data_IF_828123332808
#
_entry.id   IF_828123332808
#
_cell.length_a   1.000
_cell.length_b   1.000
_cell.length_c   1.000
_cell.angle_alpha   90.00
_cell.angle_beta   90.00
_cell.angle_gamma   90.00
#
_symmetry.space_group_name_H-M   'P 1'
#
loop_
_entity.id
_entity.type
_entity.pdbx_description
1 polymer ?
#
# COMPACT_ATOMS: atom_id res chain seq x y z
N UNK A 1 4.49 3.34 -2.84
CA UNK A 1 4.14 4.49 -2.95
C UNK A 1 4.00 5.16 -1.46
N UNK A 2 4.45 6.73 -1.50
CA UNK A 2 5.00 7.22 -0.28
C UNK A 2 3.99 8.13 0.16
N UNK A 3 4.36 8.55 1.59
CA UNK A 3 3.72 9.54 2.31
C UNK A 3 3.22 10.85 1.49
N UNK A 4 4.45 11.39 0.67
CA UNK A 4 4.42 12.85 0.20
C UNK A 4 3.86 12.10 -0.88
N UNK A 5 4.19 11.27 -2.06
CA UNK A 5 3.54 10.82 -3.20
C UNK A 5 1.86 11.02 -3.69
N UNK A 6 1.56 11.33 -4.65
CA UNK A 6 0.35 10.73 -4.67
C UNK A 6 0.26 9.10 -5.22
N UNK A 7 -0.43 8.98 -4.72
CA UNK A 7 -0.95 7.18 -5.03
C UNK A 7 -1.24 6.86 -7.03
N UNK A 8 -0.26 7.74 -7.54
CA UNK A 8 -0.97 7.98 -9.05
C UNK A 8 -2.46 8.43 -8.56
N UNK A 9 -3.44 7.89 -9.83
CA UNK A 9 -5.51 8.34 -9.80
C UNK A 9 -5.93 7.91 -9.06
N UNK A 10 -5.55 6.92 -7.64
CA UNK A 10 -6.14 6.35 -6.78
C UNK A 10 -6.70 7.42 -5.61
N UNK A 11 -7.51 7.81 -5.18
CA UNK A 11 -7.85 8.41 -3.87
C UNK A 11 -6.71 8.07 -3.01
N UNK A 12 -7.12 8.63 -1.80
CA UNK A 12 -6.32 8.12 -0.43
C UNK A 12 -7.14 7.42 0.11
N UNK A 13 -6.60 5.85 1.36
CA UNK A 13 -7.35 5.03 1.60
C UNK A 13 -7.82 5.72 3.15
N UNK A 14 -7.12 6.58 3.83
CA UNK A 14 -7.51 6.97 5.54
C UNK A 14 -6.95 7.84 5.35
N UNK A 15 -7.05 8.88 6.39
CA UNK A 15 -6.34 9.87 7.01
C UNK A 15 -4.99 9.56 7.81
N UNK A 16 -5.36 8.17 8.70
CA UNK A 16 -4.91 7.64 9.12
C UNK A 16 -4.63 6.24 8.93
N UNK A 17 -3.50 5.67 8.31
CA UNK A 17 -3.61 4.10 8.35
C UNK A 17 -2.07 3.23 8.39
N UNK A 18 -2.25 2.07 8.94
CA UNK A 18 -1.17 1.23 9.02
C UNK A 18 -0.27 0.78 7.72
N UNK A 19 1.08 1.03 7.34
CA UNK A 19 1.06 0.75 6.09
C UNK A 19 2.09 -1.05 6.64
N UNK A 20 1.83 -1.88 6.10
CA UNK A 20 2.64 -3.28 6.73
C UNK A 20 3.72 -3.64 5.66
N UNK A 21 4.65 -3.79 5.91
CA UNK A 21 6.32 -4.08 4.76
C UNK A 21 6.46 -5.72 5.09
N UNK A 22 6.86 -6.27 4.46
CA UNK A 22 7.23 -7.61 4.72
C UNK A 22 8.89 -7.63 4.34
N UNK A 23 9.57 -8.28 4.65
CA UNK A 23 11.07 -8.26 4.76
C UNK A 23 11.49 -9.86 5.25
N UNK A 24 12.17 -10.33 4.67
CA UNK A 24 13.41 -11.46 4.55
C UNK A 24 13.79 -11.33 6.34
N UNK A 25 13.38 -12.65 7.07
CA UNK A 25 14.38 -12.02 8.60
C UNK A 25 16.05 -12.65 8.16
N UNK A 26 16.41 -13.06 6.96
CA UNK A 26 17.65 -13.09 6.82
C UNK A 26 18.14 -11.50 5.71
N UNK A 27 17.58 -11.00 5.44
CA UNK A 27 17.88 -9.48 4.77
C UNK A 27 18.67 -8.31 5.37
N UNK A 28 19.71 -8.64 5.52
CA UNK A 28 20.76 -7.15 6.41
C UNK A 28 20.03 -6.17 6.88
N UNK A 29 18.43 -5.24 5.59
CA UNK A 29 18.18 -4.43 6.29
C UNK A 29 16.69 -4.72 7.43
N UNK A 30 16.53 -5.68 7.04
CA UNK A 30 15.54 -6.68 8.13
C UNK A 30 16.03 -7.04 9.58
N UNK A 31 17.17 -7.35 9.72
CA UNK A 31 18.06 -7.60 10.50
C UNK A 31 18.17 -5.84 11.62
N UNK A 32 18.83 -5.40 10.94
CA UNK A 32 19.35 -4.46 11.12
C UNK A 32 17.90 -3.38 11.57
N UNK A 33 16.70 -3.27 11.17
CA UNK A 33 15.55 -2.89 11.71
C UNK A 33 15.43 -3.38 12.80
N UNK A 34 14.90 -4.46 12.89
CA UNK A 34 14.56 -5.38 14.09
C UNK A 34 15.65 -5.15 15.49
N UNK A 35 17.04 -4.84 14.92
CA UNK A 35 17.95 -4.34 16.04
C UNK A 35 17.79 -2.67 16.65
N UNK A 36 17.11 -2.09 15.32
CA UNK A 36 17.04 -0.64 16.30
C UNK A 36 15.99 -0.63 16.56
N UNK A 37 14.44 -1.15 16.86
CA UNK A 37 13.23 -1.35 17.75
C UNK A 37 12.03 -1.28 16.64
N UNK A 38 11.83 -1.19 15.19
CA UNK A 38 10.92 -1.37 14.99
C UNK A 38 10.18 -2.31 15.26
N UNK A 39 8.84 -1.63 15.50
CA UNK A 39 7.82 -2.42 15.17
C UNK A 39 7.31 -3.64 14.23
N UNK A 40 7.63 -4.80 14.74
CA UNK A 40 7.90 -5.95 14.01
C UNK A 40 7.11 -7.43 14.49
N UNK A 41 6.54 -8.01 13.73
CA UNK A 41 5.82 -9.51 14.00
C UNK A 41 5.82 -10.32 12.89
N UNK A 42 5.67 -11.54 13.11
CA UNK A 42 5.70 -12.72 12.29
C UNK A 42 4.84 -12.47 11.25
N UNK A 43 5.34 -13.06 9.92
CA UNK A 43 4.14 -12.75 8.95
C UNK A 43 3.25 -14.19 9.19
N UNK A 44 1.75 -14.24 9.13
CA UNK A 44 0.83 -14.75 9.46
C UNK A 44 1.30 -16.38 8.37
N UNK A 45 1.74 -15.87 7.45
CA UNK A 45 1.31 -17.03 5.91
C UNK A 45 3.21 -17.75 6.25
N UNK A 46 4.19 -17.06 6.67
CA UNK A 46 5.50 -18.00 6.72
C UNK A 46 6.11 -17.11 7.51
N UNK A 47 5.75 -17.40 8.87
CA UNK A 47 6.17 -16.84 10.08
C UNK A 47 7.81 -17.25 10.53
N UNK A 48 8.46 -18.59 9.57
CA UNK A 48 9.90 -18.62 9.87
C UNK A 48 10.37 -18.25 9.19
N UNK A 49 10.42 -17.47 7.70
CA UNK A 49 10.96 -16.60 7.30
C UNK A 49 11.03 -15.51 6.86
N UNK A 50 9.48 -14.74 7.11
CA UNK A 50 9.40 -13.51 6.69
C UNK A 50 8.94 -12.52 8.06
N UNK A 51 9.53 -11.69 7.74
CA UNK A 51 9.19 -10.33 9.11
C UNK A 51 7.90 -9.16 8.61
N UNK A 52 7.12 -8.53 9.16
CA UNK A 52 6.14 -7.65 8.85
C UNK A 52 6.15 -6.60 9.91
N UNK A 53 6.88 -5.74 9.44
CA UNK A 53 7.06 -4.19 9.65
C UNK A 53 5.63 -3.23 9.82
N UNK A 54 5.08 -2.56 10.71
CA UNK A 54 4.05 -1.83 10.69
C UNK A 54 4.79 -0.16 10.63
N UNK A 55 4.29 0.61 9.73
CA UNK A 55 4.27 1.90 9.78
C UNK A 55 3.20 2.67 9.91
N UNK A 56 3.10 3.35 10.97
CA UNK A 56 1.83 4.45 11.06
C UNK A 56 2.38 5.69 10.31
N UNK A 57 1.38 5.77 9.62
CA UNK A 57 0.88 6.75 8.63
C UNK A 57 -0.43 7.65 8.63
N UNK A 58 0.18 8.87 7.97
CA UNK A 58 -0.95 9.90 7.94
C UNK A 58 -0.67 10.68 6.71
N UNK A 59 -1.68 10.57 6.17
CA UNK A 59 -2.26 11.96 5.14
C UNK A 59 -2.00 13.49 5.12
N UNK A 60 -1.49 13.90 4.27
CA UNK A 60 -2.15 15.41 4.06
C UNK A 60 -3.53 15.68 4.35
N UNK A 61 -4.00 16.15 5.47
CA UNK A 61 -5.44 16.86 5.51
C UNK A 61 -6.49 17.10 4.01
N UNK A 62 -5.42 17.91 3.19
CA UNK A 62 -6.48 18.15 2.43
C UNK A 62 -6.23 17.15 1.05
N UNK A 63 -6.24 15.55 1.21
CA UNK A 63 -6.08 14.99 0.59
C UNK A 63 -7.82 14.36 -0.01
N UNK A 64 -7.70 13.68 -1.03
CA UNK A 64 -8.98 13.21 -1.51
C UNK A 64 -8.96 11.73 -0.54
N UNK A 65 -9.93 11.22 -0.48
CA UNK A 65 -10.45 10.35 0.20
C UNK A 65 -11.18 9.44 -0.40
N UNK A 66 -10.85 7.72 -0.75
CA UNK A 66 -12.07 6.85 -1.22
C UNK A 66 -13.31 6.43 -0.76
N UNK A 67 -13.65 7.59 0.88
CA UNK A 67 -14.55 7.69 1.02
C UNK A 67 -15.70 9.16 0.40
N UNK A 68 -14.56 9.98 -0.16
CA UNK A 68 -15.33 11.13 -0.65
C UNK A 68 -15.63 11.14 -2.44
N UNK A 69 -15.26 9.92 -3.25
CA UNK A 69 -15.03 9.66 -4.71
C UNK A 69 -16.29 8.46 -4.82
N UNK A 70 -17.58 8.75 -5.65
CA UNK A 70 -18.08 7.56 -6.26
C UNK A 70 -17.26 6.60 -7.55
N UNK A 71 -17.78 5.58 -7.68
CA UNK A 71 -16.86 4.70 -8.17
C UNK A 71 -17.24 5.99 -9.90
N UNK A 72 -17.95 5.98 -9.98
CA UNK A 72 -18.60 7.05 -11.10
C UNK A 72 -17.44 7.88 -11.51
N UNK A 73 -17.20 8.44 -10.56
CA UNK A 73 -15.64 9.70 -10.23
C UNK A 73 -14.55 9.38 -10.14
N UNK A 74 -14.41 8.15 -9.91
CA UNK A 74 -13.00 7.34 -9.98
C UNK A 74 -12.70 6.90 -11.42
N UNK A 75 -13.95 6.53 -12.27
CA UNK A 75 -13.99 6.24 -13.70
C UNK A 75 -13.75 7.28 -14.49
N UNK A 76 -14.53 8.22 -14.10
CA UNK A 76 -14.50 9.94 -14.65
C UNK A 76 -12.88 10.61 -15.06
N UNK A 77 -12.26 9.79 -13.29
CA UNK A 77 -10.83 10.82 -13.54
C UNK A 77 -9.87 9.57 -14.31
N UNK A 78 -9.85 8.73 -14.52
CA UNK A 78 -9.38 7.60 -15.00
C UNK A 78 -9.49 7.57 -16.67
N UNK A 79 -10.58 8.13 -16.98
CA UNK A 79 -10.77 8.11 -17.98
C UNK A 79 -10.03 9.61 -18.69
N UNK A 80 -9.77 10.62 -17.82
CA UNK A 80 -9.18 11.46 -18.70
C UNK A 80 -7.85 11.66 -18.41
N UNK A 81 -7.45 10.51 -17.37
CA UNK A 81 -5.71 10.16 -17.81
C UNK A 81 -5.72 9.21 -19.04
N UNK A 82 -6.48 8.65 -19.23
CA UNK A 82 -6.10 7.50 -20.36
C UNK A 82 -6.21 8.28 -21.73
N UNK A 83 -7.79 9.17 -22.10
CA UNK A 83 -7.73 9.83 -22.96
C UNK A 83 -6.22 10.83 -23.40
N UNK A 84 -5.50 11.98 -22.15
CA UNK A 84 -4.64 12.90 -22.16
C UNK A 84 -3.65 13.20 -22.20
N UNK A 85 -3.18 11.11 -21.26
CA UNK A 85 -1.78 11.67 -20.77
C UNK A 85 -1.19 9.95 -20.85
N UNK A 86 -1.62 8.72 -20.94
CA UNK A 86 -1.44 7.88 -21.00
C UNK A 86 -1.14 7.60 -22.37
N UNK A 87 -0.29 6.90 -22.95
CA UNK A 87 -0.32 5.93 -24.24
C UNK A 87 -0.77 4.51 -24.39
N UNK A 88 -0.45 4.42 -23.11
CA UNK A 88 -1.04 2.55 -23.24
C UNK A 88 -2.23 2.60 -22.16
N UNK A 89 -2.17 2.18 -20.56
CA UNK A 89 -3.40 2.23 -20.06
C UNK A 89 -2.51 3.03 -17.98
N UNK A 90 -3.64 3.82 -17.67
CA UNK A 90 -3.40 4.60 -16.61
C UNK A 90 -3.72 2.59 -15.79
N UNK A 91 -2.82 2.11 -14.56
CA UNK A 91 -3.18 0.92 -13.45
C UNK A 91 -4.47 1.53 -12.87
N UNK A 92 -5.74 1.31 -12.38
CA UNK A 92 -7.02 1.90 -10.97
C UNK A 92 -7.25 0.37 -11.10
N UNK A 93 -7.75 0.33 -9.72
CA UNK A 93 -8.55 -0.41 -9.20
C UNK A 93 -9.52 0.73 -8.62
N UNK A 94 -11.08 0.78 -8.79
CA UNK A 94 -12.26 1.31 -8.76
C UNK A 94 -12.79 0.16 -7.61
N UNK A 95 -12.93 1.26 -6.56
CA UNK A 95 -13.56 0.44 -5.65
C UNK A 95 -14.92 0.66 -5.43
N UNK A 96 -16.13 -0.29 -5.76
CA UNK A 96 -17.78 -0.24 -5.61
C UNK A 96 -18.09 -0.49 -4.45
N UNK A 97 -19.39 0.06 -4.58
CA UNK A 97 -20.06 0.54 -3.48
C UNK A 97 -21.50 -0.74 -3.90
N UNK A 98 -22.43 -1.35 -3.42
CA UNK A 98 -23.10 -2.24 -3.63
C UNK A 98 -24.41 -2.07 -4.53
N UNK A 99 -24.26 -0.19 -4.02
CA UNK A 99 -25.64 0.65 -4.53
C UNK A 99 -25.20 1.16 -6.05
N UNK A 100 -23.70 1.04 -6.25
CA UNK A 100 -23.10 1.60 -7.64
C UNK A 100 -22.89 0.82 -8.62
N UNK A 101 -22.99 -0.83 -8.88
CA UNK A 101 -22.81 -1.84 -9.39
C UNK A 101 -23.60 -1.50 -10.81
N UNK A 102 -25.05 -1.28 -10.92
CA UNK A 102 -25.77 -0.90 -12.21
C UNK A 102 -24.72 0.16 -12.87
N UNK A 103 -24.60 1.51 -12.20
CA UNK A 103 -24.05 2.72 -12.73
C UNK A 103 -23.22 2.14 -13.33
N UNK A 104 -22.60 1.22 -12.73
CA UNK A 104 -20.52 1.13 -13.30
C UNK A 104 -21.10 0.30 -14.69
N UNK A 105 -21.66 -0.31 -14.27
CA UNK A 105 -22.30 -1.50 -15.52
C UNK A 105 -22.17 -0.85 -16.81
N UNK A 106 -23.33 0.34 -16.90
CA UNK A 106 -24.44 1.05 -17.66
C UNK A 106 -22.59 2.14 -18.12
N UNK A 107 -21.98 2.51 -16.82
CA UNK A 107 -20.76 3.43 -17.83
C UNK A 107 -19.83 3.00 -18.41
N UNK A 108 -19.66 1.65 -18.31
CA UNK A 108 -18.55 0.97 -18.80
C UNK A 108 -18.86 0.57 -19.88
N UNK A 109 -20.53 0.01 -20.22
CA UNK A 109 -20.59 -0.03 -21.51
C UNK A 109 -20.75 1.01 -22.84
N UNK A 110 -21.23 1.96 -22.05
CA UNK A 110 -21.19 2.99 -23.06
C UNK A 110 -19.95 3.69 -23.35
N UNK A 111 -18.73 3.64 -22.56
CA UNK A 111 -17.18 3.78 -22.70
C UNK A 111 -16.01 2.86 -23.41
N UNK A 112 -17.39 1.75 -23.19
CA UNK A 112 -15.96 -0.07 -23.75
C UNK A 112 -15.08 0.09 -24.64
N UNK A 113 -15.23 1.20 -25.49
CA UNK A 113 -14.02 1.17 -26.95
C UNK A 113 -13.29 2.30 -26.52
N UNK A 114 -13.13 2.93 -25.50
CA UNK A 114 -11.86 3.88 -25.35
C UNK A 114 -11.36 3.02 -24.52
N UNK A 115 -12.08 2.05 -23.25
CA UNK A 115 -11.13 1.45 -21.99
C UNK A 115 -10.05 0.78 -22.62
N UNK A 116 -9.28 0.10 -21.45
CA UNK A 116 -8.22 -0.67 -21.56
C UNK A 116 -8.39 -1.44 -20.47
N UNK A 117 -7.19 -1.57 -19.66
CA UNK A 117 -7.40 -2.62 -18.51
C UNK A 117 -7.82 -1.38 -17.54
N UNK A 118 -9.20 -2.47 -16.62
CA UNK A 118 -9.61 -1.49 -15.33
C UNK A 118 -10.01 -2.55 -14.21
N UNK A 119 -9.89 -2.62 -12.90
CA UNK A 119 -9.71 -4.00 -12.12
C UNK A 119 -11.30 -3.15 -11.32
N UNK A 120 -12.41 -3.81 -10.87
CA UNK A 120 -13.47 -3.58 -10.21
C UNK A 120 -13.34 -4.48 -8.57
N UNK A 121 -12.98 -4.01 -7.34
CA UNK A 121 -13.12 -3.97 -5.93
C UNK A 121 -14.03 -4.03 -5.27
N UNK A 122 -15.17 -4.66 -5.41
CA UNK A 122 -16.11 -4.23 -3.48
C UNK A 122 -15.64 -3.56 -2.88
N UNK A 123 -16.07 -2.10 -2.44
CA UNK A 123 -15.82 -1.55 -1.60
C UNK A 123 -16.23 -2.04 -0.08
N UNK A 124 -14.90 -2.70 0.52
CA UNK A 124 -15.02 -3.01 1.94
C UNK A 124 -14.62 -2.26 2.71
N UNK A 125 -15.02 -2.55 4.08
CA UNK A 125 -14.26 -1.74 5.12
C UNK A 125 -13.64 -3.06 6.17
N UNK A 126 -13.48 -4.25 5.63
CA UNK A 126 -12.79 -5.67 5.79
C UNK A 126 -11.45 -5.51 5.35
N UNK A 127 -10.65 -5.39 6.68
CA UNK A 127 -9.16 -5.69 5.86
C UNK A 127 -8.74 -6.97 7.07
N UNK A 128 -8.05 -7.89 5.63
CA UNK A 128 -7.18 -9.42 6.07
C UNK A 128 -6.30 -8.82 6.94
N UNK A 129 -5.88 -9.91 7.92
CA UNK A 129 -4.71 -9.43 9.08
C UNK A 129 -3.68 -9.44 8.43
N UNK A 130 -2.78 -8.29 8.87
CA UNK A 130 -1.23 -7.61 7.97
C UNK A 130 -1.55 -7.34 6.81
N UNK A 131 -2.83 -7.10 6.19
CA UNK A 131 -2.98 -6.32 4.98
C UNK A 131 -2.06 -5.30 4.93
N UNK A 132 -1.27 -5.05 3.78
CA UNK A 132 -0.56 -3.67 2.96
C UNK A 132 -0.88 -2.17 3.77
N UNK A 133 -2.45 -2.35 3.71
CA UNK A 133 -2.95 -0.73 3.83
C UNK A 133 -3.89 -1.51 4.99
N UNK A 134 -4.13 -0.87 6.49
CA UNK A 134 -5.12 -0.81 7.55
C UNK A 134 -5.31 -0.25 7.77
N UNK A 135 -6.64 0.34 7.66
CA UNK A 135 -7.06 1.71 7.98
C UNK A 135 -7.21 1.60 9.98
N UNK A 136 -6.69 2.84 10.56
CA UNK A 136 -6.74 2.90 11.54
C UNK A 136 -7.16 4.18 11.94
N UNK A 137 -7.87 3.84 13.90
CA UNK A 137 -7.91 5.50 14.74
C UNK A 137 -6.82 5.90 14.69
N UNK A 138 -6.79 7.80 15.08
CA UNK A 138 -6.20 8.23 15.48
C UNK A 138 -5.08 7.43 16.89
N UNK A 139 -5.74 7.38 17.95
CA UNK A 139 -5.29 6.99 18.86
C UNK A 139 -4.50 5.63 18.18
N UNK A 140 -4.82 4.67 17.52
CA UNK A 140 -3.97 3.30 17.10
C UNK A 140 -2.55 3.66 16.59
N UNK A 141 -2.86 5.04 15.35
CA UNK A 141 -1.46 5.52 14.42
C UNK A 141 -0.83 6.03 16.23
N UNK A 142 -1.17 7.33 16.84
CA UNK A 142 -0.76 7.69 17.88
C UNK A 142 0.45 6.52 18.68
N UNK A 143 0.00 5.44 18.75
CA UNK A 143 -0.04 4.43 19.92
C UNK A 143 1.68 4.36 18.88
N UNK A 144 1.12 3.84 18.01
CA UNK A 144 2.40 3.04 17.06
C UNK A 144 3.37 3.93 16.45
N UNK A 145 3.15 5.13 16.48
CA UNK A 145 4.49 5.92 16.45
C UNK A 145 4.72 6.11 17.36
N UNK A 146 4.49 6.64 18.75
CA UNK A 146 5.27 6.23 20.36
C UNK A 146 6.37 5.15 20.39
N UNK A 147 6.10 3.80 19.24
CA UNK A 147 6.62 2.70 19.37
C UNK A 147 8.01 2.81 18.26
N UNK A 148 8.09 3.76 17.69
CA UNK A 148 8.76 4.25 16.83
C UNK A 148 10.41 4.22 17.05
N UNK A 149 11.48 3.87 16.69
CA UNK A 149 12.36 4.27 16.77
C UNK A 149 12.80 6.32 16.28
N UNK A 150 13.28 6.37 17.55
CA UNK A 150 13.18 8.21 17.35
C UNK A 150 14.38 8.76 16.04
N UNK A 151 15.27 7.75 16.39
CA UNK A 151 16.69 8.27 15.32
C UNK A 151 16.99 6.81 14.69
N UNK A 152 17.50 6.74 13.69
CA UNK A 152 17.92 5.41 12.97
C UNK A 152 19.41 5.85 12.58
N UNK A 153 20.41 4.92 12.92
CA UNK A 153 21.44 5.03 12.48
C UNK A 153 21.66 4.30 11.10
N UNK A 154 21.06 4.78 9.82
CA UNK A 154 21.50 3.99 8.75
C UNK A 154 22.75 3.31 7.82
N UNK A 155 23.96 4.38 8.83
CA UNK A 155 25.39 3.67 8.46
C UNK A 155 25.50 2.62 8.74
N UNK A 156 24.73 2.01 10.35
CA UNK A 156 24.90 0.43 10.33
C UNK A 156 24.62 -0.54 9.17
N UNK A 157 23.89 -0.19 8.62
CA UNK A 157 23.67 -1.06 7.24
C UNK A 157 24.74 -1.69 6.85
N UNK A 158 25.80 -0.64 6.26
CA UNK A 158 26.83 -1.80 5.82
C UNK A 158 27.75 -2.83 6.50
N UNK A 159 27.53 -2.43 7.90
CA UNK A 159 28.43 -3.36 9.18
C UNK A 159 27.16 -5.04 8.61
N UNK A 160 26.08 -4.94 8.37
CA UNK A 160 25.49 -5.99 8.41
C UNK A 160 25.12 -6.89 7.04
N UNK A 161 25.33 -5.96 5.67
CA UNK A 161 25.53 -6.22 4.40
C UNK A 161 26.81 -7.44 3.93
N UNK A 162 27.16 -7.07 5.13
CA UNK A 162 28.89 -8.52 4.80
C UNK A 162 28.37 -9.51 4.46
N UNK A 163 26.83 -10.41 4.73
CA UNK A 163 26.81 -11.49 4.59
C UNK A 163 25.25 -11.51 4.36
N UNK A 164 24.95 -11.16 3.31
CA UNK A 164 23.35 -11.50 2.16
C UNK A 164 22.96 -13.07 2.35
N UNK A 165 22.30 -13.63 3.30
CA UNK A 165 21.64 -14.40 3.23
C UNK A 165 20.61 -15.39 2.72
N UNK A 166 19.97 -14.03 1.90
CA UNK A 166 18.59 -13.82 1.61
C UNK A 166 17.97 -15.41 0.74
N UNK A 167 17.02 -15.59 0.23
CA UNK A 167 16.48 -16.44 -0.49
C UNK A 167 17.20 -16.25 -1.94
N UNK A 168 16.56 -14.75 -2.34
CA UNK A 168 17.27 -14.52 -3.27
C UNK A 168 18.72 -14.05 -3.93
N UNK A 169 19.46 -14.41 -2.78
CA UNK A 169 20.77 -14.11 -2.96
C UNK A 169 21.55 -15.45 -3.24
N UNK A 170 20.69 -16.31 -2.76
CA UNK A 170 21.31 -17.94 -2.36
C UNK A 170 20.75 -18.18 -3.85
N UNK A 171 19.81 -18.21 -4.26
CA UNK A 171 19.09 -18.55 -5.66
C UNK A 171 20.13 -18.14 -6.86
N UNK A 172 20.43 -17.05 -6.79
CA UNK A 172 21.87 -16.26 -7.98
C UNK A 172 22.84 -16.92 -7.43
N UNK A 173 23.85 -17.52 -5.96
CA UNK A 173 24.92 -17.88 -5.98
C UNK A 173 24.76 -19.72 -6.71
N UNK A 174 23.62 -20.27 -7.01
CA UNK A 174 23.73 -21.86 -7.50
C UNK A 174 23.80 -21.43 -8.94
#
# INVERSE_FOLDING_TARGET
QLVDAASGIHARHNPYYIRTVRGDKKDPLTKMMVDQGFPVEDDVMNPSHTAVFSFPMQVNKDAVFRTDMTAIDQLKLWKIYQEHWCEHKPSVTISVKEDEWLDVGAWVYENFDMMSGVSFLPFSEHTYKQAPYQDCAKEEFEALLSKMPKEINWSDLASYEKTDMTIASQELAC
#
